data_IF_242098920938
#
_entry.id   IF_242098920938
#
_cell.length_a   1.000
_cell.length_b   1.000
_cell.length_c   1.000
_cell.angle_alpha   90.00
_cell.angle_beta   90.00
_cell.angle_gamma   90.00
#
_symmetry.space_group_name_H-M   'P 1'
#
loop_
_entity.id
_entity.type
_entity.pdbx_description
1 polymer ?
#
# COMPACT_ATOMS: atom_id res chain seq x y z
N UNK A 1 -7.49 5.14 -25.91
CA UNK A 1 -6.34 4.53 -26.55
C UNK A 1 -5.15 4.96 -25.13
N UNK A 2 -5.27 6.44 -24.13
CA UNK A 2 -5.03 6.69 -22.87
C UNK A 2 -4.93 5.75 -21.72
N UNK A 3 -7.08 5.97 -21.95
CA UNK A 3 -7.18 5.25 -20.59
C UNK A 3 -6.55 3.60 -20.64
N UNK A 4 -6.22 3.32 -21.36
CA UNK A 4 -5.50 1.84 -21.42
C UNK A 4 -4.07 1.90 -21.11
N UNK A 5 -3.65 2.71 -21.66
CA UNK A 5 -1.81 2.69 -21.03
C UNK A 5 -1.78 3.78 -19.34
N UNK A 6 -2.58 4.12 -19.07
CA UNK A 6 -2.68 4.62 -17.34
C UNK A 6 -2.84 3.09 -16.92
N UNK A 7 -4.06 2.56 -17.19
CA UNK A 7 -4.58 1.44 -16.27
C UNK A 7 -3.15 0.62 -16.19
N UNK A 8 -2.10 0.39 -17.58
CA UNK A 8 -1.32 -0.83 -17.46
C UNK A 8 -0.32 -0.29 -16.52
N UNK A 9 -0.16 0.38 -16.75
CA UNK A 9 1.00 1.81 -15.18
C UNK A 9 0.69 1.30 -14.22
N UNK A 10 -0.44 1.84 -13.69
CA UNK A 10 -1.50 1.55 -12.88
C UNK A 10 -1.32 -0.14 -11.68
N UNK A 11 -0.89 -1.03 -13.13
CA UNK A 11 -1.31 -2.54 -12.47
C UNK A 11 0.22 -2.97 -12.24
N UNK A 12 1.04 -2.40 -12.34
CA UNK A 12 2.51 -2.41 -12.27
C UNK A 12 3.00 -1.79 -11.24
N UNK A 13 2.38 -0.96 -11.20
CA UNK A 13 2.25 -0.43 -9.42
C UNK A 13 1.82 -0.98 -8.50
N UNK A 14 0.85 -1.62 -8.90
CA UNK A 14 -0.43 -2.26 -7.57
C UNK A 14 1.08 -3.79 -7.50
N UNK A 15 0.99 -4.37 -8.48
CA UNK A 15 1.82 -5.22 -8.40
C UNK A 15 3.22 -5.22 -7.46
N UNK A 16 4.09 -4.68 -7.83
CA UNK A 16 5.20 -4.05 -7.47
C UNK A 16 4.82 -3.61 -5.67
N UNK A 17 3.99 -2.66 -5.27
CA UNK A 17 3.65 -2.58 -4.06
C UNK A 17 3.28 -3.50 -2.73
N UNK A 18 2.63 -4.74 -4.06
CA UNK A 18 2.45 -5.73 -3.16
C UNK A 18 3.76 -6.78 -2.92
N UNK A 19 4.82 -6.67 -3.25
CA UNK A 19 6.12 -7.00 -2.82
C UNK A 19 6.57 -6.37 -1.40
N UNK A 20 5.92 -5.15 -1.15
CA UNK A 20 6.07 -4.77 0.39
C UNK A 20 6.02 -5.75 1.73
N UNK A 21 5.47 -6.80 1.78
CA UNK A 21 5.24 -7.83 2.82
C UNK A 21 6.31 -8.50 2.36
N UNK A 22 7.06 -9.10 1.65
CA UNK A 22 8.13 -9.72 1.22
C UNK A 22 9.36 -9.13 1.23
N UNK A 23 9.27 -7.93 1.04
CA UNK A 23 10.59 -6.69 1.82
C UNK A 23 10.19 -6.77 3.00
N UNK A 24 9.41 -6.53 4.03
CA UNK A 24 9.36 -6.52 5.88
C UNK A 24 9.71 -7.39 6.34
N UNK A 25 8.72 -8.62 5.50
CA UNK A 25 9.80 -10.02 5.85
C UNK A 25 11.05 -9.99 5.82
N UNK A 26 11.69 -10.03 4.89
CA UNK A 26 13.49 -9.74 4.84
C UNK A 26 14.04 -9.11 5.60
N UNK A 27 13.30 -7.86 5.98
CA UNK A 27 13.87 -6.96 6.81
C UNK A 27 13.62 -7.36 8.15
N UNK A 28 12.47 -7.85 8.18
CA UNK A 28 12.54 -8.06 9.81
C UNK A 28 12.92 -8.90 10.20
N UNK A 29 13.85 -9.87 9.73
CA UNK A 29 14.43 -11.55 9.61
C UNK A 29 16.07 -10.81 10.05
N UNK A 30 16.51 -9.46 9.04
CA UNK A 30 17.61 -9.41 9.35
C UNK A 30 17.88 -8.30 10.31
N UNK A 31 17.12 -7.72 10.50
CA UNK A 31 16.66 -6.74 11.96
C UNK A 31 16.67 -7.17 13.12
N UNK A 32 15.26 -8.11 12.94
CA UNK A 32 14.92 -8.75 14.38
C UNK A 32 14.77 -10.16 14.58
N UNK A 33 16.46 -10.57 15.20
CA UNK A 33 16.74 -11.58 15.42
C UNK A 33 15.76 -12.60 16.56
N UNK A 34 14.52 -12.15 16.68
CA UNK A 34 13.73 -12.71 17.90
C UNK A 34 12.16 -13.14 16.90
N UNK A 35 12.57 -12.41 15.91
CA UNK A 35 11.85 -13.09 15.01
C UNK A 35 11.76 -13.75 14.13
N UNK A 36 11.25 -15.28 13.79
CA UNK A 36 11.38 -16.42 13.25
C UNK A 36 9.67 -16.43 12.07
N UNK A 37 10.81 -15.99 10.91
CA UNK A 37 9.34 -16.80 9.88
C UNK A 37 9.09 -18.13 9.75
N UNK A 38 7.75 -18.65 10.20
CA UNK A 38 7.32 -19.80 9.91
C UNK A 38 7.40 -20.26 8.50
N UNK A 39 7.87 -21.53 7.90
CA UNK A 39 8.06 -22.03 6.79
C UNK A 39 6.40 -21.55 6.02
N UNK A 40 5.10 -21.75 6.47
CA UNK A 40 4.02 -21.25 6.16
C UNK A 40 3.97 -19.98 5.90
N UNK A 41 4.54 -18.80 6.68
CA UNK A 41 4.22 -17.87 6.64
C UNK A 41 5.23 -17.28 5.24
N UNK A 42 6.77 -18.07 4.59
CA UNK A 42 7.22 -17.16 3.85
C UNK A 42 6.34 -18.18 2.31
N UNK A 43 5.63 -19.65 2.23
CA UNK A 43 5.81 -20.31 1.13
C UNK A 43 3.52 -19.68 1.32
N UNK A 44 3.01 -18.78 2.02
CA UNK A 44 1.61 -17.97 2.02
C UNK A 44 1.97 -16.90 1.46
N UNK A 45 3.17 -16.63 1.79
CA UNK A 45 3.53 -14.78 0.79
C UNK A 45 3.54 -15.34 -0.71
N UNK A 46 4.69 -16.10 -0.70
CA UNK A 46 4.87 -16.50 -1.98
C UNK A 46 3.70 -16.69 -2.78
N UNK A 47 2.83 -17.43 -2.01
CA UNK A 47 1.64 -17.94 -3.03
C UNK A 47 0.62 -16.70 -3.26
N UNK A 48 0.51 -16.05 -2.44
CA UNK A 48 0.00 -14.80 -2.39
C UNK A 48 0.42 -13.74 -3.37
N UNK A 49 1.67 -13.59 -3.32
CA UNK A 49 2.03 -12.85 -4.38
C UNK A 49 1.73 -13.51 -6.02
N UNK A 50 2.00 -14.91 -5.98
CA UNK A 50 1.33 -15.42 -7.61
C UNK A 50 0.03 -14.54 -7.53
N UNK A 51 -1.13 -14.79 -6.85
CA UNK A 51 -2.35 -14.59 -6.95
C UNK A 51 -2.83 -12.90 -6.77
N UNK A 52 -2.08 -12.32 -6.47
CA UNK A 52 -1.57 -10.74 -6.87
C UNK A 52 -1.62 -10.52 -8.51
N UNK A 53 -0.08 -11.26 -8.60
CA UNK A 53 0.10 -11.45 -10.36
C UNK A 53 -1.14 -11.81 -11.14
N UNK A 54 -1.61 -12.70 -10.61
CA UNK A 54 -2.97 -13.64 -11.40
C UNK A 54 -3.88 -12.48 -11.32
N UNK A 55 -4.27 -11.59 -10.18
CA UNK A 55 -5.43 -10.82 -9.84
C UNK A 55 -5.42 -9.55 -10.53
N UNK A 56 -4.04 -8.71 -11.12
CA UNK A 56 -3.85 -7.50 -11.73
C UNK A 56 -3.71 -7.81 -12.93
N UNK A 57 -3.12 -8.86 -13.26
CA UNK A 57 -2.54 -8.87 -15.01
C UNK A 57 -3.43 -9.64 -15.49
N UNK A 58 -4.48 -9.72 -15.01
CA UNK A 58 -5.91 -10.73 -15.27
C UNK A 58 -6.07 -11.71 -16.96
N UNK A 59 -4.46 -12.58 -16.91
CA UNK A 59 -4.14 -12.85 -18.21
C UNK A 59 -3.48 -11.68 -19.62
N UNK A 60 -3.57 -11.05 -19.08
CA UNK A 60 -2.83 -9.86 -20.26
C UNK A 60 -1.67 -9.11 -19.63
N UNK A 61 -0.75 -9.91 -19.71
CA UNK A 61 0.74 -9.01 -18.52
C UNK A 61 1.38 -7.84 -20.40
N UNK A 62 0.68 -7.09 -20.33
CA UNK A 62 1.51 -5.56 -21.04
C UNK A 62 2.56 -4.80 -20.06
N UNK A 63 3.61 -5.75 -19.57
CA UNK A 63 4.83 -5.09 -18.84
C UNK A 63 5.09 -3.70 -19.91
N UNK A 64 4.85 -2.38 -19.37
CA UNK A 64 5.20 -1.30 -20.24
C UNK A 64 6.37 -0.84 -18.99
N UNK A 65 7.30 -1.29 -19.14
CA UNK A 65 8.21 -0.85 -17.97
C UNK A 65 9.13 0.65 -18.16
N UNK A 66 8.65 1.28 -17.22
CA UNK A 66 8.36 2.82 -16.91
C UNK A 66 10.00 2.29 -15.58
N UNK A 67 11.12 2.20 -16.20
CA UNK A 67 12.32 1.89 -15.31
C UNK A 67 12.72 3.10 -14.22
N UNK A 68 12.27 4.57 -14.55
CA UNK A 68 12.05 5.13 -13.36
C UNK A 68 10.96 5.24 -12.56
N UNK A 69 10.00 5.00 -12.78
CA UNK A 69 8.75 4.61 -12.06
C UNK A 69 8.52 3.41 -11.10
N UNK A 70 9.41 2.62 -12.17
CA UNK A 70 8.63 1.39 -11.26
C UNK A 70 10.11 1.14 -10.00
N UNK A 71 11.18 1.87 -10.22
CA UNK A 71 12.26 2.17 -9.09
C UNK A 71 12.00 3.09 -8.13
N UNK A 72 10.97 3.87 -8.20
CA UNK A 72 10.21 4.93 -7.52
C UNK A 72 9.44 3.77 -6.79
N UNK A 73 8.93 3.05 -7.76
CA UNK A 73 7.49 2.40 -6.51
C UNK A 73 8.18 1.37 -5.56
N UNK A 74 9.32 0.94 -6.22
CA UNK A 74 10.18 -0.35 -5.35
C UNK A 74 10.48 0.73 -4.55
N UNK A 75 11.21 1.75 -4.35
CA UNK A 75 11.66 2.54 -3.31
C UNK A 75 10.51 2.92 -1.86
N UNK A 76 8.80 3.39 -2.79
CA UNK A 76 8.57 3.65 -1.96
C UNK A 76 7.83 2.04 -1.44
N UNK A 77 7.68 1.32 -1.55
CA UNK A 77 7.58 -0.58 -1.37
C UNK A 77 8.33 -0.94 -0.13
N UNK A 78 10.03 -0.05 -0.03
CA UNK A 78 10.96 -1.10 1.01
C UNK A 78 11.13 0.63 2.24
N UNK A 79 10.04 1.94 1.48
CA UNK A 79 10.25 2.55 2.87
C UNK A 79 9.02 2.06 3.67
N UNK A 80 7.78 1.67 3.03
CA UNK A 80 6.81 1.35 3.72
C UNK A 80 7.52 -0.14 5.01
N UNK A 81 8.09 -0.93 4.18
CA UNK A 81 8.65 -2.02 5.03
C UNK A 81 9.57 -1.62 6.07
N UNK A 82 10.69 -0.51 6.02
CA UNK A 82 11.44 0.15 6.84
C UNK A 82 10.19 0.96 7.87
N UNK A 83 9.39 1.68 7.88
CA UNK A 83 8.36 2.40 8.15
C UNK A 83 7.65 1.43 9.07
N UNK A 84 7.36 -0.05 8.55
CA UNK A 84 6.86 -0.83 9.57
C UNK A 84 7.90 -1.28 10.70
N UNK A 85 8.64 -1.49 10.60
CA UNK A 85 9.59 -2.06 11.49
C UNK A 85 10.02 -1.16 12.45
N UNK A 86 10.16 -0.05 12.26
CA UNK A 86 10.81 1.40 12.74
C UNK A 86 9.07 1.10 13.95
N UNK A 87 8.15 1.49 13.54
CA UNK A 87 7.09 1.81 14.57
C UNK A 87 6.09 0.49 15.59
N UNK A 88 7.37 -0.89 14.61
CA UNK A 88 6.97 -1.65 15.60
C UNK A 88 8.04 -1.39 16.89
N UNK A 89 9.31 -1.28 16.64
CA UNK A 89 10.05 -0.56 17.92
C UNK A 89 9.61 0.13 18.95
N UNK A 90 8.59 1.55 18.55
CA UNK A 90 8.11 2.49 18.86
C UNK A 90 6.78 2.22 19.36
N UNK A 91 6.06 1.17 18.93
CA UNK A 91 5.00 0.95 19.77
C UNK A 91 5.28 0.64 20.75
N UNK A 92 5.92 -0.74 21.35
CA UNK A 92 6.24 -0.96 22.82
C UNK A 92 6.60 -0.13 23.69
N UNK A 93 6.98 1.58 23.33
CA UNK A 93 7.44 2.45 24.24
C UNK A 93 6.56 3.45 24.57
N UNK A 94 5.97 3.92 23.17
CA UNK A 94 4.70 5.15 23.29
C UNK A 94 3.25 4.58 22.79
N UNK A 95 2.18 5.48 22.96
CA UNK A 95 1.55 5.35 22.90
C UNK A 95 1.15 5.78 21.22
N UNK A 96 0.18 4.73 20.78
CA UNK A 96 -0.22 4.88 19.04
C UNK A 96 -0.43 5.80 18.39
N UNK A 97 -1.55 6.95 18.90
CA UNK A 97 -1.87 7.81 18.77
C UNK A 97 -0.54 9.18 18.75
N UNK A 98 0.26 8.92 19.94
CA UNK A 98 1.07 9.40 20.26
C UNK A 98 2.38 9.34 18.96
N UNK A 99 2.53 8.51 18.54
CA UNK A 99 3.29 8.20 17.19
C UNK A 99 2.57 8.33 15.96
N UNK A 100 1.43 8.44 15.80
CA UNK A 100 0.87 8.83 14.30
C UNK A 100 1.22 10.67 14.46
N UNK A 101 0.96 11.07 15.54
CA UNK A 101 0.82 12.57 15.64
C UNK A 101 2.09 13.41 15.12
N UNK A 102 3.31 12.30 15.44
CA UNK A 102 4.65 12.61 15.16
C UNK A 102 4.74 12.24 13.41
N UNK A 103 3.99 11.33 13.41
CA UNK A 103 4.76 11.06 11.23
C UNK A 103 4.23 11.95 10.93
N UNK A 104 2.78 12.70 10.96
CA UNK A 104 2.07 13.46 10.38
C UNK A 104 3.03 14.49 10.70
N UNK A 105 3.63 15.09 12.09
CA UNK A 105 4.32 16.61 12.13
C UNK A 105 5.36 16.21 11.41
N UNK A 106 6.47 15.28 11.43
CA UNK A 106 7.42 15.36 10.42
C UNK A 106 7.45 15.07 8.92
N UNK A 107 6.45 14.65 8.53
CA UNK A 107 5.76 14.21 7.20
C UNK A 107 5.73 16.17 6.18
N UNK A 108 4.77 16.56 7.32
CA UNK A 108 4.45 17.94 6.73
C UNK A 108 5.74 18.36 6.75
N UNK A 109 6.60 18.66 7.75
CA UNK A 109 7.87 19.56 8.14
C UNK A 109 9.19 18.68 6.60
N UNK A 110 8.83 17.45 6.44
CA UNK A 110 10.02 17.20 5.23
C UNK A 110 9.59 17.33 3.78
N UNK A 111 7.95 17.65 3.51
CA UNK A 111 7.51 18.10 2.43
C UNK A 111 7.70 19.64 2.42
N UNK A 112 7.54 20.33 3.13
CA UNK A 112 7.51 22.25 3.16
C UNK A 112 8.52 22.67 2.20
N UNK A 113 9.79 21.71 2.18
CA UNK A 113 11.13 22.09 1.09
C UNK A 113 10.56 21.78 -0.07
N UNK A 114 9.56 20.92 -0.60
CA UNK A 114 9.40 20.82 -1.34
C UNK A 114 8.22 22.14 -2.39
N UNK A 115 7.75 22.07 -1.30
CA UNK A 115 6.70 23.34 -1.35
C UNK A 115 7.36 25.16 -1.90
N UNK A 116 8.33 25.09 -1.38
CA UNK A 116 9.32 26.32 -1.06
C UNK A 116 9.84 26.01 -2.71
N UNK A 117 10.23 25.31 -3.10
CA UNK A 117 10.86 24.71 -4.55
C UNK A 117 9.83 25.09 -5.47
N UNK A 118 8.75 24.34 -5.56
CA UNK A 118 7.74 23.89 -6.18
C UNK A 118 6.34 25.10 -5.65
N UNK A 119 5.76 25.99 -5.41
CA UNK A 119 4.96 26.83 -4.94
C UNK A 119 3.59 26.42 -5.56
N UNK A 120 3.05 25.58 -5.25
CA UNK A 120 1.53 24.73 -5.75
C UNK A 120 1.09 26.78 -5.45
N UNK A 121 0.23 26.46 -6.52
CA UNK A 121 -0.89 27.53 -6.73
C UNK A 121 -2.03 27.19 -7.28
N UNK A 122 -3.01 26.48 -5.63
CA UNK A 122 -3.72 26.22 -5.35
C UNK A 122 -5.17 26.81 -6.33
N UNK A 123 -5.98 26.58 -6.90
CA UNK A 123 -7.10 27.63 -7.11
C UNK A 123 -8.49 26.59 -6.40
N UNK A 124 -8.55 27.80 -5.27
CA UNK A 124 -9.38 27.53 -4.36
C UNK A 124 -10.79 27.72 -4.89
N UNK A 125 -11.01 28.41 -5.83
CA UNK A 125 -12.70 27.59 -6.87
C UNK A 125 -12.84 26.53 -7.19
N UNK A 126 -11.75 26.20 -7.37
CA UNK A 126 -11.99 24.22 -7.61
C UNK A 126 -11.97 23.44 -6.54
N UNK A 127 -10.78 23.87 -5.46
CA UNK A 127 -10.84 22.99 -3.84
C UNK A 127 -12.06 23.33 -3.14
N UNK A 128 -12.74 24.00 -3.02
CA UNK A 128 -13.87 24.75 -2.62
C UNK A 128 -15.36 24.27 -3.06
N UNK A 129 -15.32 23.20 -4.48
CA UNK A 129 -16.68 22.39 -4.58
C UNK A 129 -16.83 21.34 -3.90
N UNK A 130 -18.06 21.22 -3.37
CA UNK A 130 -18.16 20.20 -2.96
C UNK A 130 -17.58 18.96 -3.16
N UNK A 131 -17.94 18.48 -4.35
CA UNK A 131 -17.78 16.76 -4.66
C UNK A 131 -15.82 16.86 -4.12
N UNK A 132 -15.08 17.71 -4.57
CA UNK A 132 -13.94 17.64 -4.04
C UNK A 132 -13.54 17.73 -2.57
N UNK A 133 -14.11 18.38 -2.12
CA UNK A 133 -13.62 19.14 -0.51
C UNK A 133 -14.38 17.85 -0.05
N UNK A 134 -15.27 17.03 -0.59
CA UNK A 134 -16.03 15.89 0.04
C UNK A 134 -14.67 14.78 -0.12
N UNK A 135 -14.37 14.53 -1.10
CA UNK A 135 -12.99 13.79 -1.44
C UNK A 135 -11.66 13.83 -0.71
N UNK A 136 -11.25 14.89 -0.31
CA UNK A 136 -10.61 15.50 0.24
C UNK A 136 -10.31 15.01 1.70
N UNK A 137 -11.55 16.01 2.31
CA UNK A 137 -11.78 15.04 3.47
C UNK A 137 -11.68 13.62 3.62
N UNK A 138 -12.35 12.92 2.73
CA UNK A 138 -12.35 11.50 3.19
C UNK A 138 -10.86 11.04 3.17
N UNK A 139 -10.04 11.53 1.95
CA UNK A 139 -8.37 11.06 1.94
C UNK A 139 -7.57 11.27 3.08
N UNK A 140 -8.38 13.10 4.05
CA UNK A 140 -7.41 13.17 5.06
C UNK A 140 -8.00 12.63 6.24
N UNK A 141 -9.21 12.33 6.56
CA UNK A 141 -9.78 11.86 7.74
C UNK A 141 -9.77 10.37 7.70
N UNK A 142 -10.42 9.90 6.80
CA UNK A 142 -10.84 8.31 6.54
C UNK A 142 -9.20 7.51 6.57
N UNK A 143 -8.83 7.94 4.63
CA UNK A 143 -7.72 6.96 4.65
C UNK A 143 -6.65 7.36 5.11
N UNK A 144 -6.49 8.70 5.67
CA UNK A 144 -4.79 8.72 6.20
C UNK A 144 -5.53 8.41 7.84
N UNK A 145 -5.75 9.73 8.52
CA UNK A 145 -5.41 9.62 9.79
C UNK A 145 -6.27 8.37 10.49
N UNK A 146 -7.47 7.53 10.22
CA UNK A 146 -8.06 6.58 11.12
C UNK A 146 -7.34 5.08 10.61
N UNK A 147 -7.10 5.29 9.04
CA UNK A 147 -6.43 3.88 8.61
C UNK A 147 -4.65 3.85 9.22
N UNK A 148 -4.44 4.95 8.72
CA UNK A 148 -2.77 4.96 10.05
C UNK A 148 -3.04 4.74 11.69
N UNK A 149 -3.74 5.17 11.97
CA UNK A 149 -3.98 4.68 13.54
C UNK A 149 -4.66 3.39 13.84
N UNK A 150 -5.32 2.72 12.98
CA UNK A 150 -5.85 1.49 13.31
C UNK A 150 -4.40 0.64 12.69
N UNK A 151 -3.92 0.98 11.33
CA UNK A 151 -2.44 0.22 11.07
C UNK A 151 -1.79 0.05 11.88
N UNK A 152 -1.24 1.02 12.67
CA UNK A 152 -0.51 1.23 13.42
C UNK A 152 -0.66 0.09 15.16
N UNK A 153 -2.00 0.51 15.40
CA UNK A 153 -2.63 -0.67 16.69
C UNK A 153 -2.44 -2.00 15.93
N UNK A 154 -2.66 -2.48 14.42
CA UNK A 154 -2.35 -3.98 14.00
C UNK A 154 -0.97 -4.44 13.98
N UNK A 155 0.34 -3.29 13.87
CA UNK A 155 1.24 -3.83 13.64
C UNK A 155 1.99 -4.07 15.78
N UNK A 156 1.11 -3.37 16.20
CA UNK A 156 1.00 -3.49 18.05
C UNK A 156 1.07 -4.69 18.31
N UNK A 157 -0.29 -5.40 17.63
CA UNK A 157 -1.11 -6.55 18.63
C UNK A 157 -0.24 -7.97 17.48
N UNK A 158 -0.20 -7.55 16.05
CA UNK A 158 -0.16 -8.56 15.18
C UNK A 158 1.80 -8.69 14.60
N UNK A 159 2.30 -7.85 14.98
CA UNK A 159 3.60 -7.93 14.53
C UNK A 159 4.13 -7.36 13.53
N UNK A 160 5.09 -6.80 12.62
CA UNK A 160 5.17 -6.55 11.44
C UNK A 160 5.27 -7.54 10.56
N UNK A 161 5.36 -9.01 10.07
CA UNK A 161 5.02 -9.35 9.04
C UNK A 161 3.69 -10.51 9.08
N UNK A 162 3.37 -10.54 10.02
CA UNK A 162 1.85 -10.89 10.27
C UNK A 162 0.50 -9.42 9.74
N UNK A 163 1.09 -8.56 10.07
CA UNK A 163 0.25 -7.29 9.47
C UNK A 163 0.62 -7.16 8.28
N UNK A 164 1.61 -6.93 7.92
CA UNK A 164 2.30 -6.72 6.34
C UNK A 164 1.32 -7.52 5.48
N UNK A 165 1.24 -9.09 5.62
CA UNK A 165 0.50 -9.97 4.72
C UNK A 165 -1.04 -9.74 4.68
N UNK A 166 -1.68 -8.81 5.46
CA UNK A 166 -3.04 -8.28 5.04
C UNK A 166 -2.85 -7.27 3.88
N UNK A 167 -1.95 -6.94 3.18
CA UNK A 167 -1.62 -6.13 2.13
C UNK A 167 -1.85 -7.02 1.04
N UNK A 168 -1.87 -8.22 0.76
CA UNK A 168 -2.11 -9.15 0.04
C UNK A 168 -4.19 -9.15 -0.47
N UNK A 169 -4.55 -8.44 0.73
CA UNK A 169 -6.08 -8.59 0.43
C UNK A 169 -6.64 -7.57 -0.02
N UNK A 170 -5.73 -6.21 -0.40
CA UNK A 170 -6.14 -4.95 -1.25
C UNK A 170 -6.32 -5.66 -2.54
N UNK A 171 -5.88 -6.43 -3.37
CA UNK A 171 -6.44 -6.70 -4.93
C UNK A 171 -7.53 -7.43 -5.08
N UNK A 172 -8.06 -8.09 -3.84
CA UNK A 172 -9.24 -9.05 -3.35
C UNK A 172 -10.66 -7.76 -3.50
N UNK A 173 -10.04 -6.48 -2.46
CA UNK A 173 -10.79 -5.42 -2.28
C UNK A 173 -11.38 -4.51 -3.81
N UNK A 174 -10.64 -4.27 -3.50
CA UNK A 174 -10.30 -3.48 -5.53
C UNK A 174 -10.87 -4.53 -6.11
N UNK A 175 -10.88 -6.06 -6.54
CA UNK A 175 -11.71 -6.39 -7.73
C UNK A 175 -13.40 -6.72 -7.05
N UNK A 176 -13.73 -7.00 -5.22
CA UNK A 176 -14.86 -6.71 -5.32
C UNK A 176 -15.51 -5.61 -6.04
N UNK A 177 -14.90 -4.36 -5.12
CA UNK A 177 -15.16 -2.86 -5.54
C UNK A 177 -15.39 -2.92 -6.99
N UNK A 178 -14.68 -3.37 -7.82
CA UNK A 178 -14.71 -3.21 -9.40
C UNK A 178 -16.20 -3.65 -10.17
N UNK A 179 -16.34 -4.71 -9.54
CA UNK A 179 -17.60 -5.66 -9.76
C UNK A 179 -18.66 -4.84 -9.46
N UNK A 180 -18.40 -4.70 -7.96
CA UNK A 180 -19.85 -3.94 -7.56
C UNK A 180 -20.25 -1.98 -8.26
N UNK A 181 -19.09 -1.45 -8.03
CA UNK A 181 -18.86 0.06 -8.83
C UNK A 181 -19.17 0.19 -10.87
N UNK A 182 -17.86 -0.56 -11.16
CA UNK A 182 -17.63 -0.60 -12.42
C UNK A 182 -18.36 -2.18 -12.94
N UNK A 183 -19.15 -2.48 -12.55
CA UNK A 183 -19.93 -3.89 -12.97
C UNK A 183 -18.71 -4.61 -14.59
N UNK A 184 -17.51 -4.57 -13.66
CA UNK A 184 -16.88 -5.18 -14.51
C UNK A 184 -17.20 -7.03 -14.62
N UNK A 185 -16.92 -7.42 -15.09
CA UNK A 185 -16.91 -9.15 -15.41
C UNK A 185 -15.75 -9.52 -14.72
N UNK A 186 -15.96 -10.78 -13.74
CA UNK A 186 -14.77 -11.49 -13.33
C UNK A 186 -14.33 -12.37 -13.87
N UNK A 187 -13.17 -12.72 -14.42
CA UNK A 187 -12.29 -13.86 -15.33
C UNK A 187 -11.96 -15.18 -14.43
N UNK A 188 -12.17 -16.05 -15.05
CA UNK A 188 -11.62 -17.39 -13.97
C UNK A 188 -10.05 -17.38 -13.56
N UNK A 189 -9.23 -16.05 -14.55
CA UNK A 189 -7.45 -16.14 -13.60
C UNK A 189 -7.91 -15.51 -12.35
N UNK A 190 -8.84 -14.43 -12.93
CA UNK A 190 -8.91 -13.59 -11.48
C UNK A 190 -9.36 -14.49 -10.42
N UNK A 191 -10.35 -14.98 -10.42
CA UNK A 191 -10.82 -16.04 -9.65
C UNK A 191 -9.78 -17.14 -8.98
N UNK A 192 -8.92 -17.56 -9.93
CA UNK A 192 -7.81 -18.57 -8.97
C UNK A 192 -6.88 -17.44 -8.74
N UNK A 193 -6.38 -15.80 -8.83
CA UNK A 193 -5.71 -15.74 -8.30
C UNK A 193 -6.47 -14.85 -6.95
N UNK A 194 -7.44 -14.79 -6.93
CA UNK A 194 -7.92 -14.84 -5.41
C UNK A 194 -7.57 -15.78 -4.58
N UNK A 195 -8.50 -16.68 -5.05
CA UNK A 195 -8.17 -18.50 -4.41
C UNK A 195 -6.91 -18.34 -3.75
N UNK A 196 -5.82 -17.66 -4.65
CA UNK A 196 -4.23 -18.27 -4.14
C UNK A 196 -3.85 -17.37 -3.20
N UNK A 197 -4.94 -15.58 -2.61
CA UNK A 197 -4.22 -14.89 -1.68
C UNK A 197 -4.81 -15.19 -0.49
N UNK A 198 -5.77 -15.95 -0.47
CA UNK A 198 -6.88 -16.66 1.03
C UNK A 198 -6.09 -17.81 1.24
#
# INVERSE_FOLDING_TARGET
SDVYKRQTQASNVAFIICTAPLLTTILSLLFYKSEKATKGLIYGSLLALIGVGLVVFNGSVVLKLSPVGDLLTLLAALSWAFYSLVIKRMTGRYPTVFITRKIFFYGVLTILPAFLLHPLQPDFDVLLQPLVLSNLLFLAVLASLICYILWNVVLKQLGTMRASNYIYLNPLVTMVASVLILHEQITWITLMGAACII
#
